data_IF_094801783191
#
_entry.id   IF_094801783191
#
_cell.length_a   1.000
_cell.length_b   1.000
_cell.length_c   1.000
_cell.angle_alpha   90.00
_cell.angle_beta   90.00
_cell.angle_gamma   90.00
#
_symmetry.space_group_name_H-M   'P 1'
#
loop_
_entity.id
_entity.type
_entity.pdbx_description
1 polymer ?
#
# COMPACT_ATOMS: atom_id res chain seq x y z
N UNK A 1 10.97 9.57 14.89
CA UNK A 1 12.00 8.86 13.57
C UNK A 1 12.01 9.91 12.77
N UNK A 2 13.42 10.01 12.02
CA UNK A 2 13.70 10.86 10.60
C UNK A 2 12.43 10.18 9.41
N UNK A 3 11.78 11.21 8.59
CA UNK A 3 10.85 9.98 8.13
C UNK A 3 11.64 9.08 6.84
N UNK A 4 11.93 8.50 6.49
CA UNK A 4 13.12 7.54 5.54
C UNK A 4 12.00 7.58 4.26
N UNK A 5 12.50 8.42 3.20
CA UNK A 5 12.38 8.47 1.88
C UNK A 5 13.08 7.76 0.85
N UNK A 6 12.77 6.82 0.59
CA UNK A 6 12.95 6.09 -0.39
C UNK A 6 12.95 6.55 -1.82
N UNK A 7 12.20 7.21 -2.53
CA UNK A 7 12.09 7.67 -3.27
C UNK A 7 11.47 8.84 -3.61
N UNK A 8 11.07 9.67 -5.07
CA UNK A 8 10.13 10.43 -5.43
C UNK A 8 8.46 10.32 -5.04
N UNK A 9 7.86 11.01 -4.36
CA UNK A 9 6.17 10.81 -4.04
C UNK A 9 5.97 11.35 -5.81
N UNK A 10 5.76 9.69 -6.49
CA UNK A 10 4.58 10.35 -7.87
C UNK A 10 2.96 11.00 -7.69
N UNK A 11 2.28 10.68 -6.72
CA UNK A 11 0.92 10.54 -6.94
C UNK A 11 0.11 12.38 -6.76
N UNK A 12 -0.26 12.48 -8.10
CA UNK A 12 -0.82 14.33 -7.71
C UNK A 12 -2.17 13.73 -7.92
N UNK A 13 -2.69 14.58 -7.99
CA UNK A 13 -4.32 14.88 -8.40
C UNK A 13 -4.50 15.78 -9.07
N UNK A 14 -5.65 15.87 -9.96
CA UNK A 14 -6.30 16.52 -10.81
C UNK A 14 -7.41 16.85 -9.90
N UNK A 15 -7.69 18.24 -8.82
CA UNK A 15 -9.16 18.16 -8.37
C UNK A 15 -10.17 18.58 -9.27
N UNK A 16 -10.08 19.30 -10.79
CA UNK A 16 -11.06 19.38 -11.84
C UNK A 16 -11.54 18.19 -12.46
N UNK A 17 -10.67 17.11 -12.86
CA UNK A 17 -11.07 15.79 -13.05
C UNK A 17 -11.54 14.70 -11.84
N UNK A 18 -11.03 15.22 -10.82
CA UNK A 18 -10.95 14.11 -9.65
C UNK A 18 -10.75 12.79 -10.18
N UNK A 19 -8.91 13.49 -10.70
CA UNK A 19 -8.27 11.92 -11.09
C UNK A 19 -7.21 11.86 -10.64
N UNK A 20 -6.21 10.47 -10.13
CA UNK A 20 -4.85 10.67 -9.81
C UNK A 20 -4.42 10.68 -11.15
N UNK A 21 -3.41 11.51 -10.76
CA UNK A 21 -2.41 11.73 -11.86
C UNK A 21 -0.62 11.74 -11.42
N UNK A 22 -0.05 10.50 -12.30
CA UNK A 22 1.26 10.17 -11.78
C UNK A 22 2.00 11.10 -12.58
N UNK A 23 2.91 11.72 -11.97
CA UNK A 23 4.40 12.72 -12.29
C UNK A 23 3.69 14.07 -13.06
N UNK A 24 2.92 14.41 -13.91
CA UNK A 24 2.30 15.52 -14.93
C UNK A 24 2.11 16.70 -13.57
N UNK A 25 2.52 17.27 -14.16
CA UNK A 25 1.95 19.04 -13.31
C UNK A 25 0.71 19.52 -14.03
N UNK A 26 0.09 18.94 -14.94
CA UNK A 26 -0.57 19.17 -16.07
C UNK A 26 -1.48 17.63 -16.24
N UNK A 27 -2.83 17.87 -16.09
CA UNK A 27 -3.83 16.64 -16.10
C UNK A 27 -4.12 16.68 -17.59
N UNK A 28 -3.02 15.35 -17.84
CA UNK A 28 -3.94 14.77 -19.49
C UNK A 28 -4.91 15.08 -19.91
N UNK A 29 -6.17 15.19 -19.54
CA UNK A 29 -7.33 15.01 -19.76
C UNK A 29 -7.45 15.98 -19.85
N UNK A 30 -7.61 17.62 -18.82
CA UNK A 30 -8.18 18.77 -19.03
C UNK A 30 -7.45 19.75 -19.21
N UNK A 31 -6.41 19.47 -19.11
CA UNK A 31 -5.08 20.17 -19.04
C UNK A 31 -4.79 21.21 -17.96
N UNK A 32 -5.21 21.25 -16.38
CA UNK A 32 -5.21 21.75 -15.63
C UNK A 32 -4.30 21.83 -14.65
N UNK A 33 -3.70 22.54 -13.71
CA UNK A 33 -2.99 22.23 -12.68
C UNK A 33 -3.41 20.92 -12.12
N UNK A 34 -2.30 20.32 -11.71
CA UNK A 34 -2.11 18.86 -10.39
C UNK A 34 -1.31 19.09 -9.56
N UNK A 35 -2.07 18.83 -8.21
CA UNK A 35 -1.53 19.22 -6.68
C UNK A 35 -0.53 17.94 -6.26
N UNK A 36 0.17 18.27 -5.54
CA UNK A 36 1.00 16.72 -5.53
C UNK A 36 0.18 16.01 -3.82
N UNK A 37 -0.05 14.99 -4.09
CA UNK A 37 -0.77 13.94 -2.88
C UNK A 37 0.12 14.13 -1.42
N UNK A 38 -0.35 14.79 -0.60
CA UNK A 38 0.82 14.64 0.99
C UNK A 38 1.04 13.43 1.32
N UNK A 39 1.59 12.87 1.00
CA UNK A 39 1.67 11.06 1.48
C UNK A 39 2.71 11.52 2.24
N UNK A 40 2.65 10.47 3.70
CA UNK A 40 3.96 9.83 4.70
C UNK A 40 4.76 9.30 3.70
N UNK A 41 5.88 9.18 3.71
CA UNK A 41 7.34 8.58 3.14
C UNK A 41 6.92 6.96 3.67
N UNK A 42 7.07 5.92 2.59
CA UNK A 42 8.02 6.08 1.64
C UNK A 42 6.97 6.59 0.34
N UNK A 43 5.75 6.60 0.12
CA UNK A 43 4.92 7.34 -0.78
C UNK A 43 4.74 6.54 -1.91
N UNK A 44 4.67 4.97 -1.67
CA UNK A 44 4.89 3.50 -2.09
C UNK A 44 3.27 2.90 -2.63
N UNK A 45 2.52 4.36 -2.88
CA UNK A 45 1.13 3.80 -3.35
C UNK A 45 0.75 3.14 -3.97
N UNK A 46 -1.09 2.45 -4.12
CA UNK A 46 -1.25 1.40 -5.12
C UNK A 46 -2.91 1.76 -5.19
N UNK A 47 -3.44 0.73 -5.71
CA UNK A 47 -5.04 0.81 -6.22
C UNK A 47 -5.44 0.21 -4.43
N UNK A 48 -6.27 0.09 -4.19
CA UNK A 48 -7.16 -0.19 -3.55
C UNK A 48 -7.54 -1.34 -4.25
N UNK A 49 -8.17 -2.85 -3.67
CA UNK A 49 -8.45 -3.29 -4.04
C UNK A 49 -10.28 -3.85 -3.69
N UNK A 50 -10.98 -5.01 -4.44
CA UNK A 50 -12.31 -5.40 -3.64
C UNK A 50 -12.52 -5.12 -2.08
N UNK A 51 -11.40 -6.41 -2.03
CA UNK A 51 -11.04 -6.55 -0.22
C UNK A 51 -10.64 -5.66 0.53
N UNK A 52 -9.82 -4.81 -0.10
CA UNK A 52 -9.70 -3.54 0.96
C UNK A 52 -10.80 -2.49 1.15
N UNK A 53 -11.60 -2.64 0.11
CA UNK A 53 -12.81 -1.51 0.17
C UNK A 53 -14.08 -2.13 1.12
N UNK A 54 -13.94 -3.01 1.17
CA UNK A 54 -14.77 -4.20 2.02
C UNK A 54 -14.21 -3.79 3.74
N UNK A 55 -13.06 -4.32 3.73
CA UNK A 55 -12.78 -4.00 5.27
C UNK A 55 -12.72 -2.83 5.57
N UNK A 56 -12.35 -1.84 4.60
CA UNK A 56 -12.79 -0.46 5.08
C UNK A 56 -13.81 -0.13 5.57
N UNK A 57 -14.84 -0.18 4.65
CA UNK A 57 -16.16 0.14 4.76
C UNK A 57 -16.96 -0.75 5.78
N UNK A 58 -16.50 -1.96 5.84
CA UNK A 58 -17.21 -2.95 6.97
C UNK A 58 -16.67 -1.92 8.59
N UNK A 59 -15.39 -2.00 8.34
CA UNK A 59 -14.82 -0.91 9.87
C UNK A 59 -15.57 0.40 10.32
N UNK A 60 -15.53 1.18 8.99
CA UNK A 60 -16.46 2.42 9.16
C UNK A 60 -18.42 1.97 9.34
N UNK A 61 -18.73 1.07 8.91
CA UNK A 61 -20.36 0.79 9.47
C UNK A 61 -20.45 0.29 10.85
N UNK A 62 -18.95 -0.49 11.19
CA UNK A 62 -18.73 -1.38 12.38
C UNK A 62 -18.91 0.14 13.38
N UNK A 63 -17.86 1.22 13.67
CA UNK A 63 -17.49 2.05 14.26
C UNK A 63 -18.13 3.30 14.06
N UNK A 64 -18.67 3.19 12.44
CA UNK A 64 -19.71 4.78 13.29
C UNK A 64 -20.88 4.62 12.75
N UNK A 65 -21.37 3.57 12.15
CA UNK A 65 -23.15 3.22 11.77
C UNK A 65 -23.28 3.16 10.72
N UNK A 66 -24.35 2.29 10.33
CA UNK A 66 -24.57 1.72 8.89
C UNK A 66 -24.72 2.67 8.11
N UNK A 67 -24.31 2.69 6.65
CA UNK A 67 -24.04 3.87 6.02
C UNK A 67 -22.76 4.43 5.99
N UNK A 68 -22.31 4.57 7.19
CA UNK A 68 -20.50 5.24 6.86
C UNK A 68 -19.84 4.89 6.14
N UNK A 69 -19.56 3.60 6.01
CA UNK A 69 -18.48 2.94 4.94
C UNK A 69 -18.74 3.51 3.32
N UNK A 70 -20.30 3.79 2.85
CA UNK A 70 -20.28 4.11 1.66
C UNK A 70 -20.37 5.71 1.68
N UNK A 71 -20.74 6.57 2.88
CA UNK A 71 -20.73 7.51 2.52
C UNK A 71 -18.58 8.06 2.67
N UNK A 72 -17.98 7.49 3.74
CA UNK A 72 -16.66 8.14 3.34
C UNK A 72 -15.93 7.24 2.02
N UNK A 73 -15.98 6.45 1.96
CA UNK A 73 -15.56 5.51 0.46
C UNK A 73 -16.98 5.40 -0.56
N UNK A 74 -17.67 6.79 -1.23
CA UNK A 74 -18.18 5.91 -2.09
C UNK A 74 -17.58 5.17 -3.28
N UNK A 75 -18.84 5.02 -4.12
CA UNK A 75 -18.84 4.22 -5.51
C UNK A 75 -18.53 5.08 -6.21
N UNK A 76 -17.59 4.28 -7.01
CA UNK A 76 -17.09 4.76 -8.34
C UNK A 76 -15.74 6.07 -8.32
N UNK A 77 -15.42 6.22 -6.75
CA UNK A 77 -14.09 6.42 -6.83
C UNK A 77 -12.90 6.25 -6.28
N UNK A 78 -11.54 6.29 -6.95
CA UNK A 78 -10.56 5.80 -6.73
C UNK A 78 -10.04 5.86 -5.82
N UNK A 79 -9.85 5.12 -5.01
CA UNK A 79 -9.46 4.91 -3.43
C UNK A 79 -7.94 4.47 -3.62
N UNK A 80 -7.08 4.90 -3.09
CA UNK A 80 -5.54 4.65 -2.83
C UNK A 80 -4.54 4.09 -1.51
N UNK A 81 -4.39 3.19 -1.21
CA UNK A 81 -3.68 2.56 0.09
C UNK A 81 -2.48 3.19 -0.13
N UNK A 82 -1.27 4.10 0.64
CA UNK A 82 -0.33 4.05 0.54
C UNK A 82 0.76 3.46 2.20
N UNK A 83 1.71 2.65 1.94
CA UNK A 83 2.02 2.11 3.25
C UNK A 83 2.76 3.14 3.99
N UNK A 84 2.65 3.42 5.34
CA UNK A 84 2.99 4.29 5.59
C UNK A 84 4.18 3.21 7.37
N UNK A 85 4.78 4.16 7.90
CA UNK A 85 5.33 3.54 9.06
C UNK A 85 4.67 3.38 10.19
N UNK A 86 4.27 2.10 10.74
CA UNK A 86 4.02 1.59 12.00
C UNK A 86 4.58 0.32 12.71
N UNK A 87 3.75 -0.26 13.80
CA UNK A 87 4.55 -1.24 14.46
C UNK A 87 4.45 -2.82 13.75
N UNK A 88 2.95 -2.95 13.60
CA UNK A 88 2.68 -3.77 12.02
C UNK A 88 1.67 -3.05 10.85
N UNK A 89 1.09 -3.30 10.08
CA UNK A 89 0.75 -3.05 8.95
C UNK A 89 -0.03 -1.67 8.98
N UNK A 90 0.88 -0.97 8.44
CA UNK A 90 -0.32 0.69 8.54
C UNK A 90 -0.34 1.13 7.04
N UNK A 91 -1.53 2.06 6.09
CA UNK A 91 -1.80 1.93 5.10
C UNK A 91 -2.54 3.31 5.54
N UNK A 92 -1.85 4.27 4.74
CA UNK A 92 -2.23 5.80 4.53
C UNK A 92 -3.86 5.62 3.68
N UNK A 93 -5.10 5.95 3.42
CA UNK A 93 -5.91 5.86 2.73
C UNK A 93 -6.35 7.26 2.03
N UNK A 94 -6.16 7.30 1.09
CA UNK A 94 -6.60 8.82 0.20
C UNK A 94 -7.59 8.53 -1.25
N UNK A 95 -8.42 9.90 -0.95
CA UNK A 95 -9.75 9.84 -1.62
C UNK A 95 -9.96 10.90 -1.98
N UNK A 96 -10.42 11.31 -3.54
CA UNK A 96 -10.42 12.45 -3.57
C UNK A 96 -9.53 13.53 -3.91
N UNK A 97 -7.81 13.25 -3.85
CA UNK A 97 -6.48 13.31 -3.55
C UNK A 97 -6.22 14.33 -1.92
N UNK A 98 -7.26 13.62 -0.83
CA UNK A 98 -7.56 14.12 0.47
C UNK A 98 -6.04 12.52 0.85
N UNK A 99 -5.82 12.50 1.92
CA UNK A 99 -5.61 11.82 2.63
C UNK A 99 -6.83 11.56 4.19
N UNK A 100 -7.78 10.80 3.90
CA UNK A 100 -9.02 10.44 4.58
C UNK A 100 -8.71 10.16 6.24
N UNK A 101 -7.59 9.12 6.02
CA UNK A 101 -7.44 8.39 6.93
C UNK A 101 -5.93 7.40 7.49
N UNK A 102 -5.86 6.70 8.32
CA UNK A 102 -5.31 5.96 8.40
C UNK A 102 -5.44 4.79 8.41
N UNK A 103 -5.57 3.13 8.24
CA UNK A 103 -5.92 2.06 8.39
C UNK A 103 -4.57 1.46 9.19
N UNK A 104 -4.68 0.99 10.17
CA UNK A 104 -3.86 0.83 11.35
C UNK A 104 -4.10 -0.54 11.48
N UNK A 105 -3.38 -1.56 11.92
CA UNK A 105 -3.81 -3.16 12.44
C UNK A 105 -2.87 -2.70 13.68
N UNK A 106 -3.60 -2.91 14.98
CA UNK A 106 -3.32 -2.85 16.10
C UNK A 106 -3.08 -4.47 16.50
N UNK A 107 -1.92 -4.83 16.70
CA UNK A 107 -1.39 -6.13 17.56
C UNK A 107 -2.64 -6.60 18.57
N UNK A 108 -3.35 -7.53 18.13
CA UNK A 108 -4.25 -8.08 19.77
C UNK A 108 -5.77 -7.57 19.32
N UNK A 109 -5.89 -6.41 18.78
CA UNK A 109 -7.07 -5.39 18.94
C UNK A 109 -7.69 -5.62 17.80
N UNK A 110 -6.67 -5.70 16.48
CA UNK A 110 -6.92 -5.80 15.29
C UNK A 110 -7.19 -4.77 13.89
N UNK A 111 -7.48 -4.20 13.15
CA UNK A 111 -8.06 -3.35 12.50
C UNK A 111 -8.68 -1.91 13.41
N UNK A 112 -8.31 -1.06 12.63
CA UNK A 112 -8.48 0.84 13.12
C UNK A 112 -8.49 1.43 12.38
N UNK A 113 -9.42 2.09 11.80
CA UNK A 113 -10.04 3.16 11.11
C UNK A 113 -9.23 4.96 11.82
N UNK A 114 -8.17 5.03 12.12
CA UNK A 114 -7.98 6.11 12.27
C UNK A 114 -7.80 7.43 11.64
N UNK A 115 -9.53 8.36 11.99
CA UNK A 115 -9.94 8.83 10.93
C UNK A 115 -9.00 10.03 10.72
N UNK A 116 -8.63 10.97 9.82
CA UNK A 116 -8.18 12.23 9.57
C UNK A 116 -9.59 13.55 9.20
N UNK A 117 -9.29 15.37 9.49
CA UNK A 117 -10.16 15.98 9.29
C UNK A 117 -11.20 15.01 8.31
N UNK A 118 -10.57 15.26 6.76
CA UNK A 118 -11.37 14.99 5.94
C UNK A 118 -12.02 13.56 5.65
N UNK A 119 -12.06 12.77 6.58
CA UNK A 119 -12.19 11.66 6.40
C UNK A 119 -13.71 11.94 7.41
N UNK A 120 -13.37 12.42 8.71
CA UNK A 120 -14.31 12.76 9.56
C UNK A 120 -15.07 13.69 9.30
N UNK A 121 -15.02 14.57 8.70
CA UNK A 121 -16.27 15.24 7.64
C UNK A 121 -17.38 14.74 6.55
N UNK A 122 -16.61 13.42 6.39
CA UNK A 122 -17.43 12.26 5.80
C UNK A 122 -18.01 11.36 6.24
N UNK A 123 -18.06 11.39 7.57
CA UNK A 123 -18.87 10.35 8.60
C UNK A 123 -19.62 11.57 9.39
N UNK A 124 -19.21 12.74 9.40
CA UNK A 124 -20.28 14.01 10.42
C UNK A 124 -21.79 13.75 9.76
N UNK A 125 -22.13 13.94 8.47
CA UNK A 125 -23.34 14.20 8.11
C UNK A 125 -23.89 12.52 8.22
N UNK A 126 -23.81 11.24 8.28
CA UNK A 126 -24.12 10.30 8.67
C UNK A 126 -23.52 9.04 10.03
N UNK A 127 -22.90 9.64 10.99
CA UNK A 127 -23.07 9.17 11.93
C UNK A 127 -24.37 8.62 12.89
N UNK A 128 -24.17 7.80 13.20
CA UNK A 128 -24.89 6.66 14.60
C UNK A 128 -24.28 5.90 15.69
N UNK A 129 -23.54 6.12 15.88
CA UNK A 129 -22.33 5.19 16.04
C UNK A 129 -20.58 6.33 16.42
N UNK A 130 -20.09 5.97 17.56
CA UNK A 130 -18.57 6.33 17.52
C UNK A 130 -18.28 7.86 17.81
N UNK A 131 -19.11 8.57 18.13
CA UNK A 131 -19.43 10.44 18.29
C UNK A 131 -19.32 10.97 19.49
N UNK A 132 -18.63 11.89 19.83
CA UNK A 132 -18.98 12.38 21.21
C UNK A 132 -19.33 14.04 20.42
N UNK A 133 -20.21 14.77 21.02
CA UNK A 133 -20.86 15.89 21.40
C UNK A 133 -19.69 16.91 22.29
N UNK A 134 -19.42 17.80 22.04
CA UNK A 134 -18.24 18.20 22.86
C UNK A 134 -19.32 20.06 23.27
N UNK A 135 -18.87 20.79 23.96
CA UNK A 135 -19.47 22.16 24.52
C UNK A 135 -19.24 22.98 23.12
N UNK A 136 -19.82 23.62 22.92
CA UNK A 136 -19.02 24.73 21.98
C UNK A 136 -18.06 25.86 22.74
N UNK A 137 -18.75 25.70 24.16
CA UNK A 137 -17.40 26.44 24.50
C UNK A 137 -15.72 25.71 24.44
N UNK A 138 -15.68 24.20 24.68
CA UNK A 138 -14.64 23.73 24.65
C UNK A 138 -14.30 23.66 23.23
N UNK A 139 -14.81 23.57 22.13
CA UNK A 139 -14.79 23.64 20.96
C UNK A 139 -13.44 24.35 20.15
N UNK A 140 -13.09 25.47 20.75
CA UNK A 140 -11.60 26.36 20.35
C UNK A 140 -10.53 25.31 20.63
N UNK A 141 -10.54 25.25 22.02
CA UNK A 141 -9.30 24.67 22.73
C UNK A 141 -9.41 22.93 21.91
N UNK A 142 -10.23 22.42 21.84
CA UNK A 142 -9.46 21.23 21.13
C UNK A 142 -9.01 21.26 19.33
N UNK A 143 -10.00 22.54 18.92
CA UNK A 143 -9.12 22.94 17.63
C UNK A 143 -7.61 23.29 17.49
N UNK A 144 -7.19 23.78 18.85
CA UNK A 144 -6.03 24.30 19.31
C UNK A 144 -4.92 22.95 19.77
N UNK A 145 -5.42 21.87 19.62
CA UNK A 145 -4.77 20.50 19.87
C UNK A 145 -4.63 19.85 21.37
N UNK A 146 -5.59 20.61 22.04
CA UNK A 146 -6.00 20.47 23.51
C UNK A 146 -6.97 19.37 23.35
N UNK A 147 -6.84 18.05 24.35
CA UNK A 147 -7.84 16.98 25.00
C UNK A 147 -9.48 17.62 25.26
N UNK A 148 -10.32 16.60 24.91
CA UNK A 148 -11.57 16.65 25.25
C UNK A 148 -11.90 16.08 26.48
N UNK A 149 -12.05 17.41 27.48
CA UNK A 149 -12.26 16.75 28.92
C UNK A 149 -13.58 16.49 29.51
N UNK A 150 -13.26 15.53 30.20
CA UNK A 150 -15.34 15.36 30.79
C UNK A 150 -16.24 15.99 31.03
N UNK A 151 -15.85 17.46 31.55
CA UNK A 151 -17.05 18.49 31.85
C UNK A 151 -17.35 19.39 30.53
N UNK A 152 -16.59 18.83 29.26
CA UNK A 152 -16.63 19.48 28.26
C UNK A 152 -17.81 18.44 27.13
N UNK A 153 -18.18 17.47 27.46
CA UNK A 153 -19.20 16.50 26.87
C UNK A 153 -19.81 16.70 27.58
N UNK A 154 -21.51 16.86 26.10
CA UNK A 154 -22.69 17.26 26.69
C UNK A 154 -23.33 15.95 26.05
N UNK A 155 -22.82 14.98 25.40
CA UNK A 155 -22.98 13.71 24.71
C UNK A 155 -22.44 13.04 24.13
N UNK A 156 -22.46 11.59 24.35
CA UNK A 156 -21.54 10.56 23.81
C UNK A 156 -22.22 9.32 23.58
N UNK A 157 -21.72 8.41 22.20
CA UNK A 157 -22.83 7.18 22.35
C UNK A 157 -22.28 6.28 23.15
N UNK A 158 -23.38 5.55 23.61
CA UNK A 158 -22.95 5.09 24.97
C UNK A 158 -22.62 3.30 24.80
N UNK A 159 -22.32 2.95 23.64
CA UNK A 159 -21.47 2.03 23.17
C UNK A 159 -20.23 2.19 23.29
N UNK A 160 -19.42 3.82 23.28
CA UNK A 160 -18.25 3.74 23.42
C UNK A 160 -16.73 3.18 24.59
N UNK A 161 -15.88 2.63 23.89
CA UNK A 161 -14.80 1.78 25.15
C UNK A 161 -13.47 2.72 25.10
N UNK A 162 -12.98 2.75 25.87
CA UNK A 162 -11.30 3.50 25.93
C UNK A 162 -10.98 2.77 25.01
N UNK A 163 -10.03 3.11 24.16
CA UNK A 163 -9.18 3.06 22.80
C UNK A 163 -10.05 2.45 21.32
N UNK A 164 -11.32 3.53 21.80
CA UNK A 164 -12.13 3.55 20.30
C UNK A 164 -11.35 4.92 19.66
N UNK A 165 -11.17 4.64 18.19
CA UNK A 165 -11.38 5.94 17.49
C UNK A 165 -13.07 6.35 17.55
N UNK A 166 -12.81 7.66 17.86
CA UNK A 166 -13.74 8.59 17.40
C UNK A 166 -14.42 9.83 16.83
N UNK A 167 -15.38 10.46 16.50
CA UNK A 167 -15.34 11.56 16.09
C UNK A 167 -15.91 12.75 16.93
N UNK A 168 -15.30 14.25 16.96
CA UNK A 168 -16.15 14.90 18.23
C UNK A 168 -16.68 16.12 17.00
N UNK A 169 -17.46 15.77 17.95
CA UNK A 169 -18.76 17.35 17.20
C UNK A 169 -19.30 18.13 17.94
N UNK A 170 -20.05 19.08 17.26
CA UNK A 170 -20.59 20.46 17.66
C UNK A 170 -21.65 20.28 17.45
N UNK A 171 -23.23 20.99 17.86
CA UNK A 171 -24.48 21.10 17.42
C UNK A 171 -25.01 20.30 16.47
N UNK A 172 -25.43 21.01 15.39
CA UNK A 172 -26.08 20.20 13.42
C UNK A 172 -24.99 19.13 13.13
N UNK A 173 -24.07 17.96 13.42
CA UNK A 173 -23.30 17.49 13.18
C UNK A 173 -22.11 17.57 12.95
N UNK A 174 -21.46 19.40 13.62
CA UNK A 174 -20.24 19.77 13.03
C UNK A 174 -19.02 19.33 13.37
N UNK A 175 -17.94 18.83 12.38
CA UNK A 175 -16.88 18.09 13.06
C UNK A 175 -16.14 19.25 13.76
N UNK A 176 -15.11 18.74 15.01
CA UNK A 176 -14.53 19.68 15.62
C UNK A 176 -13.21 18.92 15.20
N UNK A 177 -13.09 17.63 15.63
CA UNK A 177 -11.39 17.04 16.00
C UNK A 177 -11.97 15.45 15.87
N UNK A 178 -10.98 14.41 15.80
CA UNK A 178 -11.21 13.05 15.94
C UNK A 178 -9.89 12.93 16.76
N UNK A 179 -10.36 11.81 17.61
CA UNK A 179 -9.56 11.16 18.67
C UNK A 179 -9.86 9.72 19.02
N UNK A 180 -9.12 9.37 20.32
CA UNK A 180 -9.46 8.20 20.85
C UNK A 180 -9.87 8.57 22.65
N UNK A 181 -11.37 7.69 22.67
CA UNK A 181 -11.84 7.53 23.68
C UNK A 181 -10.59 7.06 24.80
N UNK A 182 -11.16 7.70 26.16
CA UNK A 182 -10.56 7.07 27.24
C UNK A 182 -11.18 6.82 28.42
N UNK A 183 -12.47 7.27 28.07
CA UNK A 183 -13.48 6.83 29.10
C UNK A 183 -14.51 6.15 28.58
N UNK A 184 -15.38 5.50 28.92
CA UNK A 184 -16.60 4.98 28.38
C UNK A 184 -17.78 5.90 27.72
N UNK A 185 -18.82 6.03 27.00
CA UNK A 185 -19.65 6.89 26.70
C UNK A 185 -20.34 7.33 27.76
N UNK A 186 -20.94 6.77 28.75
CA UNK A 186 -21.70 6.62 29.54
C UNK A 186 -20.81 7.34 31.25
N UNK A 187 -19.61 7.19 30.78
CA UNK A 187 -18.79 8.30 31.99
C UNK A 187 -18.25 9.29 31.83
N UNK A 188 -17.93 9.26 29.76
CA UNK A 188 -17.48 10.86 29.87
C UNK A 188 -18.81 11.74 29.69
N UNK A 189 -20.31 11.23 29.78
CA UNK A 189 -21.30 12.32 29.76
C UNK A 189 -21.39 12.58 31.59
N UNK A 190 -21.23 11.37 32.74
CA UNK A 190 -21.37 11.61 33.59
C UNK A 190 -20.41 12.06 34.76
N UNK A 191 -19.10 12.55 33.97
CA UNK A 191 -17.75 12.58 34.68
C UNK A 191 -17.35 13.99 35.25
N UNK A 192 -17.08 14.90 35.92
CA UNK A 192 -16.90 16.23 36.32
C UNK A 192 -14.98 16.38 36.56
N UNK A 193 -14.50 15.21 35.95
CA UNK A 193 -13.06 15.72 35.52
C UNK A 193 -12.45 14.70 34.98
N UNK A 194 -11.16 14.73 34.30
CA UNK A 194 -10.52 13.37 33.55
C UNK A 194 -10.79 13.55 31.84
N UNK A 195 -10.12 13.11 31.17
CA UNK A 195 -9.93 12.97 29.69
C UNK A 195 -10.52 12.31 29.30
N UNK A 196 -11.58 12.71 28.84
CA UNK A 196 -12.79 11.96 27.66
C UNK A 196 -12.24 11.33 26.81
N UNK A 197 -11.40 12.36 25.41
CA UNK A 197 -11.08 11.91 24.75
C UNK A 197 -9.83 12.75 24.59
N UNK A 198 -8.85 11.40 23.94
CA UNK A 198 -7.12 12.22 23.69
C UNK A 198 -7.57 12.78 22.39
N UNK A 199 -7.50 13.71 21.82
CA UNK A 199 -7.76 14.72 20.50
C UNK A 199 -6.09 14.17 19.68
N UNK A 200 -6.29 13.96 18.31
CA UNK A 200 -5.24 13.37 17.41
C UNK A 200 -5.30 14.56 15.85
N UNK A 201 -6.50 14.79 15.48
CA UNK A 201 -6.40 15.64 14.39
C UNK A 201 -7.77 16.62 14.87
N UNK A 202 -7.11 17.97 14.80
CA UNK A 202 -8.06 18.82 15.29
C UNK A 202 -7.74 20.11 14.21
N UNK A 203 -7.13 20.02 12.99
CA UNK A 203 -6.80 21.40 12.52
C UNK A 203 -7.85 21.67 11.65
N UNK A 204 -9.00 22.83 11.19
CA UNK A 204 -9.51 22.80 10.45
C UNK A 204 -8.95 23.24 9.08
N UNK A 205 -10.24 22.27 8.29
CA UNK A 205 -9.53 22.12 7.26
C UNK A 205 -10.77 22.25 5.96
N UNK A 206 -10.70 23.10 4.62
CA UNK A 206 -11.66 22.72 4.01
C UNK A 206 -12.64 21.60 3.55
N UNK A 207 -13.57 21.29 3.76
CA UNK A 207 -14.08 19.66 3.31
C UNK A 207 -14.01 19.73 1.97
N UNK A 208 -13.29 18.71 1.13
CA UNK A 208 -13.32 18.52 -0.59
C UNK A 208 -14.06 17.80 -0.41
N UNK A 209 -15.25 18.00 -1.38
CA UNK A 209 -16.48 17.21 -1.99
C UNK A 209 -16.19 17.09 -3.57
N UNK A 210 -15.58 15.42 -4.07
CA UNK A 210 -15.44 15.75 -5.27
C UNK A 210 -16.70 14.32 -5.85
N UNK A 211 -17.83 13.78 -5.15
CA UNK A 211 -18.42 12.78 -4.70
C UNK A 211 -19.07 12.96 -6.32
N UNK A 212 -19.40 14.30 -7.49
CA UNK A 212 -20.35 14.38 -8.14
C UNK A 212 -19.17 14.02 -9.89
N UNK A 213 -18.32 13.15 -9.10
CA UNK A 213 -16.91 13.20 -10.58
C UNK A 213 -16.71 11.79 -10.31
N UNK A 214 -17.81 10.82 -10.54
CA UNK A 214 -16.90 8.92 -10.09
C UNK A 214 -15.80 8.65 -12.04
N UNK A 215 -14.81 8.05 -11.66
CA UNK A 215 -13.79 7.28 -12.16
C UNK A 215 -13.65 6.03 -12.05
N UNK A 216 -13.86 4.86 -13.37
CA UNK A 216 -12.92 3.56 -13.18
C UNK A 216 -11.58 3.47 -12.71
N UNK A 217 -10.72 2.51 -12.54
CA UNK A 217 -9.43 2.37 -12.59
C UNK A 217 -9.29 2.09 -14.20
N UNK A 218 -10.35 1.92 -15.37
CA UNK A 218 -9.67 2.37 -16.40
C UNK A 218 -9.72 3.88 -17.14
N UNK A 219 -10.57 4.46 -16.50
CA UNK A 219 -10.21 5.88 -16.80
C UNK A 219 -8.98 5.93 -15.95
N UNK A 220 -8.24 5.96 -14.93
CA UNK A 220 -7.29 6.48 -14.24
C UNK A 220 -6.21 5.85 -15.04
N UNK A 221 -6.17 4.63 -15.72
CA UNK A 221 -4.83 3.54 -16.50
C UNK A 221 -4.85 4.78 -17.71
N UNK A 222 -5.89 4.80 -18.38
CA UNK A 222 -6.14 6.02 -19.90
C UNK A 222 -5.35 7.57 -19.38
N UNK A 223 -6.12 7.84 -18.80
CA UNK A 223 -5.36 9.41 -17.85
C UNK A 223 -3.90 9.37 -17.91
N UNK A 224 -3.24 8.23 -17.44
CA UNK A 224 -1.95 8.06 -17.09
C UNK A 224 -1.13 7.32 -17.88
N UNK A 225 -1.88 7.10 -19.27
CA UNK A 225 -1.09 5.94 -20.69
C UNK A 225 0.46 6.88 -20.81
N UNK A 226 -0.06 7.68 -21.37
CA UNK A 226 1.43 8.39 -21.37
C UNK A 226 2.92 8.20 -20.78
N UNK A 227 2.50 8.11 -19.25
CA UNK A 227 3.64 8.38 -18.50
C UNK A 227 4.39 7.15 -18.09
N UNK A 228 2.90 5.93 -17.93
CA UNK A 228 3.30 4.62 -18.06
C UNK A 228 3.78 3.72 -19.47
N UNK A 229 3.22 4.51 -20.35
CA UNK A 229 4.43 3.86 -21.89
C UNK A 229 5.85 4.78 -22.04
N UNK A 230 6.32 5.89 -21.33
CA UNK A 230 6.87 6.41 -21.15
C UNK A 230 8.10 5.66 -19.94
N UNK A 231 7.28 4.80 -19.28
CA UNK A 231 8.73 4.02 -18.10
C UNK A 231 8.74 2.52 -18.76
N UNK A 232 7.84 2.19 -19.65
CA UNK A 232 7.74 0.74 -20.32
C UNK A 232 9.11 1.11 -20.94
N UNK A 233 8.95 2.25 -21.96
CA UNK A 233 9.88 2.39 -23.16
C UNK A 233 11.11 2.55 -22.38
N UNK A 234 11.11 3.34 -20.93
CA UNK A 234 13.10 3.42 -20.25
C UNK A 234 12.92 1.93 -19.81
N UNK A 235 12.23 1.09 -19.14
CA UNK A 235 12.48 0.08 -18.79
C UNK A 235 13.08 -1.12 -20.05
N UNK A 236 12.66 -0.91 -21.15
CA UNK A 236 13.02 -1.96 -22.40
C UNK A 236 13.54 -1.50 -22.76
N UNK A 237 14.38 -0.36 -22.67
CA UNK A 237 15.40 -0.15 -23.35
C UNK A 237 16.69 -0.23 -22.78
N UNK A 238 16.38 -0.35 -21.35
CA UNK A 238 17.15 -0.73 -20.46
C UNK A 238 17.50 -2.49 -20.21
N UNK A 239 16.90 -2.82 -20.67
CA UNK A 239 16.61 -4.47 -20.63
C UNK A 239 17.40 -4.46 -21.75
N UNK A 240 17.42 -4.63 -22.90
CA UNK A 240 18.00 -4.47 -24.58
C UNK A 240 19.31 -3.97 -23.64
N UNK A 241 19.59 -3.04 -23.82
CA UNK A 241 21.43 -2.35 -23.25
C UNK A 241 22.08 -3.40 -22.18
N UNK A 242 21.24 -4.05 -21.39
CA UNK A 242 21.81 -4.70 -20.17
C UNK A 242 22.30 -6.06 -21.08
N UNK A 243 21.31 -6.50 -21.92
CA UNK A 243 21.47 -7.70 -22.79
C UNK A 243 22.92 -7.75 -23.48
N UNK A 244 22.57 -6.72 -24.40
CA UNK A 244 24.14 -6.52 -25.55
C UNK A 244 25.42 -6.23 -24.66
N UNK A 245 25.22 -5.48 -23.38
CA UNK A 245 26.58 -5.67 -22.30
C UNK A 245 27.10 -6.82 -21.51
N UNK A 246 26.26 -7.75 -21.44
CA UNK A 246 26.50 -8.83 -20.68
C UNK A 246 26.71 -9.81 -21.67
N UNK A 247 27.66 -10.82 -21.80
CA UNK A 247 27.66 -11.80 -22.32
C UNK A 247 27.40 -12.99 -21.57
N UNK A 248 26.03 -13.03 -21.09
CA UNK A 248 25.39 -14.18 -20.26
C UNK A 248 24.44 -14.69 -20.78
N UNK A 249 23.99 -15.71 -20.79
CA UNK A 249 22.41 -16.25 -20.89
C UNK A 249 21.13 -15.11 -20.11
N UNK A 250 20.21 -15.11 -20.64
CA UNK A 250 19.07 -14.44 -19.79
C UNK A 250 17.92 -14.98 -19.13
N UNK A 251 17.61 -14.66 -18.08
CA UNK A 251 16.23 -15.34 -17.51
C UNK A 251 15.40 -14.25 -16.89
N UNK A 252 14.29 -14.43 -16.45
CA UNK A 252 13.74 -13.72 -15.51
C UNK A 252 13.04 -14.44 -14.44
N UNK A 253 13.59 -13.89 -13.17
CA UNK A 253 12.72 -14.18 -11.90
C UNK A 253 11.45 -13.98 -11.37
N UNK A 254 10.87 -15.12 -12.08
CA UNK A 254 9.23 -14.76 -11.55
C UNK A 254 8.68 -15.42 -10.37
N UNK A 255 7.90 -14.73 -9.89
CA UNK A 255 7.43 -14.97 -8.38
C UNK A 255 5.77 -15.33 -8.21
N UNK A 256 5.28 -14.87 -9.44
CA UNK A 256 3.93 -14.78 -9.16
C UNK A 256 3.28 -13.25 -8.40
N UNK A 257 3.89 -12.72 -7.84
CA UNK A 257 4.25 -11.65 -7.76
C UNK A 257 3.73 -10.12 -8.19
N UNK A 258 2.92 -9.14 -8.35
CA UNK A 258 3.00 -7.99 -9.54
C UNK A 258 4.33 -7.52 -9.82
N UNK A 259 4.82 -7.41 -9.29
CA UNK A 259 6.40 -6.53 -9.35
C UNK A 259 7.24 -7.65 -10.21
N UNK A 260 7.16 -9.22 -10.43
CA UNK A 260 7.53 -9.48 -11.21
C UNK A 260 7.13 -10.40 -12.20
N UNK A 261 5.76 -9.91 -12.20
CA UNK A 261 4.77 -9.96 -13.39
C UNK A 261 4.95 -8.66 -14.38
N UNK A 262 5.27 -7.36 -13.61
CA UNK A 262 5.59 -6.46 -14.10
C UNK A 262 6.92 -6.26 -15.20
N UNK A 263 7.89 -6.98 -14.33
CA UNK A 263 9.24 -7.21 -14.64
C UNK A 263 9.08 -8.04 -16.50
N UNK A 264 8.44 -9.05 -15.92
CA UNK A 264 8.19 -10.59 -17.10
C UNK A 264 7.71 -10.08 -18.27
N UNK A 265 6.57 -8.88 -18.43
CA UNK A 265 5.86 -8.50 -19.38
C UNK A 265 6.42 -7.14 -19.92
N UNK A 266 7.64 -6.56 -19.29
CA UNK A 266 8.67 -5.89 -20.13
C UNK A 266 9.68 -6.37 -20.54
N UNK A 267 10.39 -7.37 -20.26
CA UNK A 267 11.17 -8.47 -20.78
C UNK A 267 10.78 -8.85 -21.98
N UNK A 268 9.14 -9.10 -22.52
CA UNK A 268 8.35 -9.83 -23.68
C UNK A 268 8.10 -8.46 -24.09
N UNK A 269 8.03 -7.35 -23.87
CA UNK A 269 7.79 -5.97 -24.63
C UNK A 269 9.16 -6.13 -25.14
N UNK A 270 10.63 -5.87 -24.64
CA UNK A 270 11.77 -6.03 -25.19
C UNK A 270 11.49 -6.93 -26.26
N UNK A 271 11.08 -7.72 -26.75
CA UNK A 271 10.98 -8.99 -28.05
C UNK A 271 11.64 -9.74 -27.32
N UNK A 272 12.01 -9.82 -26.36
CA UNK A 272 12.31 -11.11 -25.62
C UNK A 272 11.47 -12.19 -24.85
N UNK A 273 11.95 -13.37 -25.23
CA UNK A 273 11.72 -14.68 -24.70
C UNK A 273 12.31 -15.80 -23.73
N UNK A 274 13.27 -15.14 -22.43
CA UNK A 274 14.02 -16.25 -21.76
C UNK A 274 13.56 -16.90 -20.97
N UNK A 275 13.91 -17.97 -20.89
CA UNK A 275 13.41 -19.00 -19.37
C UNK A 275 12.88 -18.12 -18.71
N UNK A 276 11.65 -18.71 -17.94
CA UNK A 276 11.37 -18.39 -16.35
C UNK A 276 12.33 -19.08 -15.34
N UNK A 277 13.03 -18.21 -14.23
CA UNK A 277 12.65 -19.29 -12.96
C UNK A 277 11.84 -19.25 -11.90
N UNK A 278 11.18 -20.37 -11.54
CA UNK A 278 10.20 -20.25 -10.51
C UNK A 278 11.19 -21.09 -9.25
N UNK A 279 11.47 -20.72 -7.90
CA UNK A 279 11.22 -21.58 -6.74
C UNK A 279 10.54 -21.77 -5.82
N UNK A 280 9.87 -22.63 -6.29
CA UNK A 280 8.48 -23.19 -5.37
C UNK A 280 9.28 -23.61 -3.64
N UNK A 281 8.78 -22.98 -3.08
CA UNK A 281 9.18 -22.63 -1.45
C UNK A 281 8.61 -23.84 -0.98
N UNK A 282 7.88 -24.62 -1.35
CA UNK A 282 6.97 -25.30 -0.46
C UNK A 282 6.09 -24.89 0.44
N UNK A 283 6.09 -23.48 0.56
CA UNK A 283 4.62 -22.42 1.61
C UNK A 283 4.06 -21.71 0.78
N UNK A 284 4.16 -21.32 -0.70
CA UNK A 284 3.58 -20.46 -1.82
C UNK A 284 1.88 -21.21 -1.74
N UNK A 285 1.00 -20.20 -1.47
CA UNK A 285 -0.28 -20.39 -1.93
C UNK A 285 -0.29 -21.30 -3.15
N UNK A 286 -1.34 -22.59 -2.98
CA UNK A 286 -1.58 -23.36 -4.58
C UNK A 286 -1.70 -22.26 -5.72
N UNK A 287 -2.76 -21.28 -5.10
CA UNK A 287 -3.07 -20.41 -6.45
C UNK A 287 -1.87 -19.74 -6.80
N UNK A 288 -0.26 -19.40 -6.03
CA UNK A 288 0.73 -18.68 -6.57
C UNK A 288 1.30 -19.55 -7.70
N UNK A 289 1.49 -21.04 -7.42
CA UNK A 289 2.31 -21.53 -8.56
C UNK A 289 1.46 -22.06 -9.49
N UNK A 290 -0.09 -22.45 -9.61
CA UNK A 290 -0.69 -22.29 -10.00
C UNK A 290 -0.64 -20.91 -11.30
N UNK A 291 -1.01 -19.95 -10.86
CA UNK A 291 -0.56 -18.79 -11.57
C UNK A 291 1.08 -18.23 -12.46
N UNK A 292 2.06 -18.75 -11.73
CA UNK A 292 3.07 -18.75 -12.34
C UNK A 292 3.09 -19.54 -13.65
N UNK A 293 2.76 -20.63 -13.61
CA UNK A 293 2.79 -21.85 -14.49
C UNK A 293 1.85 -21.54 -15.71
N UNK A 294 0.29 -20.91 -15.00
CA UNK A 294 -0.67 -20.52 -16.32
C UNK A 294 -0.07 -19.34 -17.27
N UNK A 295 0.78 -18.36 -16.41
CA UNK A 295 1.29 -17.43 -17.00
C UNK A 295 2.33 -17.65 -17.79
N UNK A 296 3.52 -18.73 -17.76
CA UNK A 296 4.32 -19.02 -18.80
C UNK A 296 3.96 -20.08 -19.67
N UNK A 297 2.79 -20.74 -19.03
CA UNK A 297 1.75 -21.35 -20.65
C UNK A 297 1.15 -20.49 -21.75
N UNK A 298 0.71 -19.57 -21.40
CA UNK A 298 -0.32 -18.38 -22.01
C UNK A 298 0.74 -17.78 -22.97
N UNK A 299 2.33 -17.44 -22.51
CA UNK A 299 3.17 -16.96 -22.81
C UNK A 299 3.77 -18.07 -23.80
N UNK A 300 3.76 -19.53 -23.81
CA UNK A 300 4.88 -20.11 -24.53
C UNK A 300 6.06 -19.89 -23.55
N UNK A 301 6.47 -19.71 -22.51
CA UNK A 301 7.64 -19.31 -21.73
C UNK A 301 8.49 -20.83 -21.49
N UNK A 302 9.22 -20.82 -21.47
CA UNK A 302 10.21 -22.11 -20.57
C UNK A 302 10.10 -21.97 -19.10
N UNK A 303 9.53 -23.02 -18.28
CA UNK A 303 9.75 -22.66 -17.21
C UNK A 303 10.49 -23.93 -16.12
N UNK A 304 11.77 -23.14 -15.44
CA UNK A 304 12.59 -23.81 -15.02
C UNK A 304 11.83 -23.47 -13.29
N UNK A 305 11.33 -24.63 -13.06
CA UNK A 305 10.60 -24.50 -11.79
C UNK A 305 11.99 -25.45 -10.95
N UNK A 306 11.75 -25.16 -9.91
CA UNK A 306 12.50 -25.87 -8.84
C UNK A 306 11.87 -26.32 -7.59
N UNK A 307 12.02 -26.88 -6.41
CA UNK A 307 11.38 -27.04 -5.23
C UNK A 307 12.07 -27.22 -4.27
N UNK A 308 12.02 -26.34 -3.24
CA UNK A 308 12.37 -26.60 -2.09
C UNK A 308 12.54 -28.25 -1.66
N UNK A 309 13.48 -28.50 -1.09
CA UNK A 309 13.82 -30.14 -0.50
C UNK A 309 12.43 -30.30 0.18
N UNK A 310 12.18 -31.81 0.43
CA UNK A 310 11.29 -32.51 0.72
C UNK A 310 11.89 -31.79 2.66
N UNK A 311 10.58 -31.86 3.00
CA UNK A 311 10.91 -30.99 4.46
C UNK A 311 11.73 -29.75 5.32
N UNK A 312 11.88 -29.31 4.21
CA UNK A 312 13.08 -27.81 4.59
C UNK A 312 12.53 -27.75 5.25
N UNK A 313 11.17 -26.95 5.55
CA UNK A 313 10.21 -25.69 6.34
C UNK A 313 9.81 -26.94 7.96
N UNK A 314 9.19 -28.13 7.57
CA UNK A 314 8.56 -28.22 8.78
C UNK A 314 9.68 -28.94 9.68
N UNK A 315 10.85 -29.83 8.91
CA UNK A 315 11.60 -30.66 9.47
C UNK A 315 13.00 -29.95 10.21
N UNK A 316 13.01 -28.38 9.52
CA UNK A 316 13.96 -27.54 10.41
C UNK A 316 13.52 -26.45 11.34
N UNK A 317 11.81 -26.70 11.21
CA UNK A 317 11.06 -25.99 12.31
C UNK A 317 11.18 -26.27 13.65
N UNK A 318 11.65 -28.00 13.54
CA UNK A 318 11.65 -28.56 14.86
C UNK A 318 12.95 -28.26 15.42
N UNK A 319 13.78 -28.16 14.84
CA UNK A 319 15.06 -27.85 15.25
C UNK A 319 15.59 -26.27 15.28
N UNK A 320 15.20 -25.04 14.81
CA UNK A 320 15.65 -24.12 14.76
C UNK A 320 14.61 -23.12 15.26
N UNK A 321 13.09 -24.02 15.64
CA UNK A 321 12.18 -23.19 15.88
C UNK A 321 11.23 -21.83 15.05
N UNK A 322 10.27 -21.25 15.20
CA UNK A 322 9.74 -20.39 13.82
C UNK A 322 10.66 -19.22 13.70
N UNK A 323 10.92 -19.06 12.20
CA UNK A 323 11.47 -17.83 11.47
C UNK A 323 11.29 -16.84 11.88
N UNK A 324 12.31 -15.50 12.06
CA UNK A 324 11.52 -14.17 12.76
C UNK A 324 12.15 -13.55 11.53
N UNK A 325 11.65 -12.00 11.55
CA UNK A 325 12.67 -11.06 11.37
C UNK A 325 14.26 -11.22 10.94
N UNK A 326 14.27 -11.06 11.76
CA UNK A 326 16.17 -11.65 12.33
C UNK A 326 17.17 -13.02 12.56
N UNK A 327 15.66 -13.94 12.20
CA UNK A 327 16.34 -15.19 12.19
C UNK A 327 15.82 -15.85 11.21
N UNK A 328 16.20 -15.83 9.95
CA UNK A 328 15.76 -16.24 8.40
C UNK A 328 16.02 -17.76 8.05
N UNK A 329 16.34 -18.00 8.63
CA UNK A 329 17.16 -19.65 8.58
C UNK A 329 15.96 -19.93 7.04
N UNK A 330 14.89 -19.80 7.30
CA UNK A 330 13.59 -20.48 6.01
C UNK A 330 14.44 -19.89 4.50
N UNK A 331 14.49 -18.93 4.28
CA UNK A 331 14.82 -17.72 3.42
C UNK A 331 16.39 -18.97 2.78
N UNK A 332 17.00 -19.08 3.55
CA UNK A 332 18.32 -19.94 3.37
C UNK A 332 17.83 -21.43 2.83
N UNK A 333 17.16 -22.19 3.85
CA UNK A 333 17.32 -23.69 2.84
C UNK A 333 15.88 -23.33 2.35
N UNK A 334 14.88 -22.92 1.95
CA UNK A 334 13.61 -23.11 1.31
C UNK A 334 13.78 -22.01 -0.38
N UNK A 335 14.20 -21.20 -0.37
CA UNK A 335 14.69 -20.25 -1.21
C UNK A 335 15.81 -20.02 -1.93
N UNK A 336 16.85 -19.58 -0.93
CA UNK A 336 18.02 -19.68 -1.86
C UNK A 336 19.23 -20.64 -2.00
N UNK A 337 19.23 -21.50 -1.51
CA UNK A 337 19.78 -22.96 -1.52
C UNK A 337 19.28 -23.28 -2.92
N UNK A 338 17.74 -23.88 -3.01
CA UNK A 338 17.07 -24.09 -4.82
C UNK A 338 17.50 -23.40 -5.15
N UNK A 339 17.36 -21.48 -5.15
CA UNK A 339 17.62 -20.48 -6.06
C UNK A 339 19.15 -20.96 -7.22
N UNK A 340 20.32 -21.41 -5.71
CA UNK A 340 21.71 -21.58 -6.78
C UNK A 340 21.61 -23.27 -6.99
N UNK A 341 21.24 -24.00 -6.37
CA UNK A 341 20.83 -25.40 -7.17
C UNK A 341 20.55 -25.11 -8.54
N UNK A 342 19.14 -24.22 -8.62
CA UNK A 342 18.87 -24.38 -10.13
C UNK A 342 19.67 -23.59 -11.21
N UNK A 343 20.62 -22.53 -10.50
CA UNK A 343 21.37 -21.70 -11.86
C UNK A 343 22.53 -22.64 -11.61
N UNK A 344 22.83 -23.39 -10.61
CA UNK A 344 24.03 -23.88 -10.93
C UNK A 344 23.53 -25.02 -12.01
N UNK A 345 22.69 -25.49 -11.84
CA UNK A 345 22.52 -26.87 -13.11
C UNK A 345 22.06 -26.50 -14.43
N UNK A 346 21.22 -25.19 -14.44
CA UNK A 346 20.96 -24.74 -15.86
C UNK A 346 22.18 -24.17 -16.25
N UNK A 347 22.64 -23.18 -15.64
CA UNK A 347 24.14 -21.98 -15.95
C UNK A 347 24.79 -21.80 -15.31
N UNK A 348 25.81 -23.07 -15.21
CA UNK A 348 26.99 -23.19 -14.61
C UNK A 348 28.57 -22.43 -15.36
N UNK A 349 28.16 -21.50 -16.17
CA UNK A 349 28.91 -20.28 -16.65
C UNK A 349 28.16 -18.84 -16.04
N UNK A 350 27.55 -18.54 -15.41
CA UNK A 350 26.74 -17.83 -15.24
C UNK A 350 24.93 -17.18 -15.83
N UNK A 351 24.35 -16.38 -14.80
CA UNK A 351 23.58 -15.79 -15.77
C UNK A 351 22.48 -14.68 -15.23
N UNK A 352 22.31 -13.56 -16.33
CA UNK A 352 22.03 -12.32 -16.21
C UNK A 352 20.17 -12.42 -15.89
N UNK A 353 19.66 -12.22 -14.83
CA UNK A 353 18.70 -12.56 -14.15
C UNK A 353 17.97 -10.87 -14.08
N UNK A 354 16.54 -11.14 -14.75
CA UNK A 354 15.76 -9.62 -14.29
C UNK A 354 14.91 -9.78 -13.46
N UNK A 355 14.96 -9.18 -12.48
CA UNK A 355 14.19 -9.22 -11.36
C UNK A 355 13.61 -8.08 -10.88
N UNK A 356 12.21 -8.13 -10.32
CA UNK A 356 11.46 -7.29 -9.74
C UNK A 356 11.38 -6.75 -9.28
N UNK A 357 12.55 -5.94 -8.49
CA UNK A 357 13.09 -5.52 -6.95
C UNK A 357 12.73 -3.70 -7.46
N UNK A 358 12.60 -3.14 -6.87
CA UNK A 358 11.82 -1.38 -6.19
C UNK A 358 12.37 -0.94 -5.36
N UNK A 359 12.97 0.15 -5.20
CA UNK A 359 13.84 1.01 -4.58
C UNK A 359 12.61 1.07 -2.90
N UNK A 360 11.78 1.57 -3.87
CA UNK A 360 10.38 1.59 -2.57
C UNK A 360 10.27 0.81 -1.57
N UNK A 361 10.92 -0.37 -1.72
CA UNK A 361 10.22 -2.14 -0.81
C UNK A 361 11.19 -1.79 0.31
N UNK A 362 12.29 -1.16 0.75
CA UNK A 362 13.51 -0.68 1.83
C UNK A 362 14.80 -0.01 1.80
N UNK A 363 15.03 0.74 3.10
CA UNK A 363 16.74 1.11 2.40
C UNK A 363 17.34 0.70 1.43
N UNK A 364 17.41 -1.40 2.03
CA UNK A 364 18.75 -1.67 1.41
C UNK A 364 18.06 -2.34 -0.07
N UNK A 365 16.95 -1.96 -0.23
CA UNK A 365 16.65 -1.97 -2.08
C UNK A 365 17.29 -0.57 -2.43
N UNK A 366 16.60 0.43 -1.53
CA UNK A 366 17.08 1.45 -2.50
C UNK A 366 18.39 1.90 -2.90
N UNK A 367 19.38 1.04 -1.27
CA UNK A 367 20.71 1.67 -1.87
C UNK A 367 21.45 0.66 -2.84
N UNK A 368 21.03 -0.14 -3.37
CA UNK A 368 21.31 -0.73 -4.73
C UNK A 368 21.12 -0.21 -5.77
N UNK A 369 22.36 -0.51 -6.87
CA UNK A 369 22.35 -0.03 -8.60
C UNK A 369 21.27 -1.24 -9.20
N UNK A 370 20.98 -0.48 -10.00
CA UNK A 370 20.00 -1.37 -10.93
C UNK A 370 20.54 -2.69 -11.23
N UNK A 371 21.74 -2.58 -11.13
CA UNK A 371 22.46 -3.77 -11.84
C UNK A 371 23.53 -4.15 -10.61
N UNK A 372 22.98 -5.57 -9.81
CA UNK A 372 23.99 -6.17 -8.55
C UNK A 372 24.72 -7.26 -8.75
N UNK A 373 25.07 -7.87 -8.17
CA UNK A 373 25.40 -9.11 -7.45
C UNK A 373 25.33 -9.55 -6.28
N UNK A 374 24.53 -10.46 -5.86
CA UNK A 374 24.73 -11.15 -4.24
C UNK A 374 25.88 -12.15 -4.26
N UNK A 375 26.47 -11.65 -3.37
CA UNK A 375 27.43 -12.85 -2.91
C UNK A 375 27.09 -14.61 -2.26
N UNK A 376 25.23 -14.30 -1.94
CA UNK A 376 24.98 -15.56 -1.79
C UNK A 376 24.38 -16.70 -2.94
N UNK A 377 24.32 -15.93 -3.86
CA UNK A 377 24.01 -16.46 -4.85
C UNK A 377 25.14 -16.31 -6.46
N UNK A 378 26.35 -17.05 -5.93
CA UNK A 378 27.54 -16.96 -7.05
C UNK A 378 26.84 -17.26 -8.30
N UNK A 379 27.50 -16.52 -9.50
CA UNK A 379 26.86 -16.63 -10.89
C UNK A 379 25.49 -15.74 -11.49
N UNK A 380 25.00 -15.52 -10.51
CA UNK A 380 23.51 -14.82 -10.94
C UNK A 380 23.83 -13.09 -10.66
N UNK A 381 24.15 -12.45 -11.83
CA UNK A 381 24.08 -10.57 -12.10
C UNK A 381 22.30 -10.37 -12.21
N UNK A 382 21.77 -9.86 -10.91
CA UNK A 382 20.99 -9.33 -10.51
C UNK A 382 20.92 -7.98 -12.11
N UNK A 383 19.82 -7.82 -12.48
CA UNK A 383 19.08 -6.52 -12.96
C UNK A 383 17.58 -6.43 -12.83
N UNK A 384 17.25 -4.90 -12.52
CA UNK A 384 16.36 -4.05 -11.73
C UNK A 384 15.72 -3.40 -12.75
N UNK A 385 14.71 -3.81 -13.65
CA UNK A 385 14.62 -3.08 -14.73
C UNK A 385 13.14 -1.77 -14.46
N UNK A 386 12.69 -1.96 -13.01
CA UNK A 386 11.87 -1.19 -12.33
C UNK A 386 11.70 -0.62 -10.84
N UNK A 387 13.47 -0.56 -11.16
CA UNK A 387 14.14 -0.25 -9.67
C UNK A 387 13.48 1.14 -9.12
N UNK A 388 13.19 2.14 -10.35
CA UNK A 388 12.27 3.37 -9.90
C UNK A 388 11.07 3.05 -9.92
N UNK A 389 10.29 2.31 -10.23
CA UNK A 389 8.89 2.56 -10.22
C UNK A 389 8.19 2.19 -8.70
N UNK A 390 7.41 3.41 -8.30
CA UNK A 390 6.36 3.34 -7.18
C UNK A 390 5.17 2.08 -7.29
N UNK A 391 4.72 1.65 -6.52
CA UNK A 391 3.61 -0.01 -6.92
C UNK A 391 2.53 0.81 -7.84
N UNK A 392 2.08 2.17 -7.57
CA UNK A 392 0.61 2.55 -8.52
C UNK A 392 1.73 2.49 -10.24
N UNK A 393 3.11 2.84 -10.80
CA UNK A 393 3.12 1.98 -11.50
C UNK A 393 3.26 1.25 -12.15
N UNK A 394 3.17 0.20 -11.36
CA UNK A 394 3.48 -1.46 -11.27
C UNK A 394 2.16 -1.56 -11.90
N UNK A 395 0.69 -1.09 -10.83
CA UNK A 395 -0.22 -1.26 -11.08
C UNK A 395 -0.88 -1.17 -12.30
N UNK A 396 -0.64 0.24 -12.69
CA UNK A 396 -1.16 1.06 -14.22
C UNK A 396 -0.40 0.20 -14.80
N UNK A 397 0.94 -0.24 -14.92
CA UNK A 397 0.97 -0.61 -16.10
C UNK A 397 0.56 -2.28 -16.34
N UNK A 398 0.58 -2.67 -15.52
CA UNK A 398 -0.30 -4.20 -15.31
C UNK A 398 -1.82 -4.20 -15.99
N UNK A 399 -2.30 -2.87 -15.45
CA UNK A 399 -3.75 -2.97 -16.19
C UNK A 399 -3.69 -2.11 -17.71
N UNK A 400 -2.80 -2.00 -18.21
CA UNK A 400 -2.60 -1.28 -19.47
C UNK A 400 -3.05 -2.63 -20.73
#
# INVERSE_FOLDING_TARGET
>A
MAAIRLGKNHLRWCYECNLPILESKKCPVCGNATAEVQLTPPGDARPAFSHDLELIRGILDRDYGEGAGASVIPDGHPVILSKAPGLDRMDEVVVDGQVIATMRYDIGAGWKFVSRMQGAYRIGPCYSKGYVVCDPAAAPFVRESKNLMAPGVVDADPSIKPGDEIIIVIGDREVVATGVARMSGPEMVAADKGMAVKTRWYKPEEYTDMSSKPHSWDDVVEANRAVIEKRAAEAVAFIKDTVEKHDLPAIVSFSGGKDSLATLLLTLDAGMRPPVLFVDTGLEFDETVQHVRDTCARHGLQLIEEKAPTDAFFGNLVYFGPPAKDYRWCCKTNKLGPTVGAITKNYPKGVLSFIGQRKYESEARNSKPRIWQNPWTPGQTGASPIQNWCAMHVWLYIML
#
